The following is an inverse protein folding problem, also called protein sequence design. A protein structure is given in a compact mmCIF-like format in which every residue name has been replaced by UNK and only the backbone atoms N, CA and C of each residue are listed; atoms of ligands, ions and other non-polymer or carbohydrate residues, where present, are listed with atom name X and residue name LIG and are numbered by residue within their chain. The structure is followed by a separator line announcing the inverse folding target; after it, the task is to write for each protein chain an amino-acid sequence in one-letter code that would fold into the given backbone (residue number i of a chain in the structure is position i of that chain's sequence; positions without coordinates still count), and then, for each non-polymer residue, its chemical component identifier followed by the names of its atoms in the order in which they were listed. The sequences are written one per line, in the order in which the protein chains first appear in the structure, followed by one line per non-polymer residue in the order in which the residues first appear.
data_IF_740735530635
#
_entry.id   IF_740735530635
#
_cell.length_a   1.000
_cell.length_b   1.000
_cell.length_c   1.000
_cell.angle_alpha   90.00
_cell.angle_beta   90.00
_cell.angle_gamma   90.00
#
_symmetry.space_group_name_H-M   'P 1'
#
loop_
_entity.id
_entity.type
_entity.pdbx_description
1 polymer ?
#
# COMPACT_ATOMS: atom_id res chain seq x y z
N UNK A 1 -13.92 0.16 -11.92
CA UNK A 1 -12.80 0.16 -11.55
C UNK A 1 -12.57 0.85 -9.89
N UNK A 2 -11.70 0.09 -9.58
CA UNK A 2 -12.18 0.02 -8.31
C UNK A 2 -10.25 0.79 -7.34
N UNK A 3 -10.74 1.40 -6.69
CA UNK A 3 -9.78 2.08 -5.54
C UNK A 3 -9.49 1.28 -4.35
N UNK A 4 -8.41 0.48 -4.55
CA UNK A 4 -8.26 -0.26 -3.06
C UNK A 4 -6.83 0.26 -2.22
N UNK A 5 -7.14 0.45 -1.03
CA UNK A 5 -6.26 1.48 0.07
C UNK A 5 -5.85 0.08 1.23
N UNK A 6 -4.63 0.22 1.43
CA UNK A 6 -4.25 -0.87 2.81
C UNK A 6 -3.66 0.30 3.81
N UNK A 7 -3.94 0.37 4.65
CA UNK A 7 -3.18 1.12 5.83
C UNK A 7 -2.36 0.33 6.71
N UNK A 8 -1.25 0.11 6.61
CA UNK A 8 -0.07 -0.39 7.70
C UNK A 8 0.14 0.42 8.97
N UNK A 9 -0.10 -0.42 10.19
CA UNK A 9 0.52 0.25 11.62
C UNK A 9 1.74 -0.66 12.01
N UNK A 10 2.25 -0.18 12.79
CA UNK A 10 3.65 -1.08 13.52
C UNK A 10 3.07 -1.14 15.04
N UNK A 11 3.83 -2.04 15.61
CA UNK A 11 3.84 -2.10 17.18
C UNK A 11 4.78 -0.85 17.79
N UNK A 12 5.63 -1.07 17.26
CA UNK A 12 6.75 0.15 17.46
C UNK A 12 6.13 1.51 16.85
N UNK A 13 6.78 2.63 17.66
CA UNK A 13 7.01 4.24 17.11
C UNK A 13 7.75 4.26 15.70
N UNK A 14 7.13 5.38 14.68
CA UNK A 14 7.46 5.67 13.78
C UNK A 14 8.35 4.93 13.41
N UNK A 15 9.69 5.23 13.83
CA UNK A 15 11.15 3.96 13.37
C UNK A 15 10.66 3.00 12.96
N UNK A 16 10.02 2.15 13.26
CA UNK A 16 9.20 1.09 12.35
C UNK A 16 8.99 0.88 11.17
N UNK A 17 7.60 1.95 11.19
CA UNK A 17 7.61 2.46 9.50
C UNK A 17 8.50 2.72 8.77
N UNK A 18 9.15 3.21 9.20
CA UNK A 18 10.56 3.97 8.57
C UNK A 18 11.46 3.10 7.48
N UNK A 19 11.61 2.07 8.84
CA UNK A 19 12.46 0.90 8.50
C UNK A 19 11.84 -0.36 7.42
N UNK A 20 10.50 -0.30 7.97
CA UNK A 20 9.77 -0.96 6.49
C UNK A 20 9.50 -0.41 5.35
N UNK A 21 9.40 0.89 5.07
CA UNK A 21 9.14 1.63 3.86
C UNK A 21 10.55 1.55 3.25
N UNK A 22 12.01 1.48 4.44
CA UNK A 22 13.33 1.58 3.42
C UNK A 22 13.51 0.23 3.16
N UNK A 23 13.10 -0.66 3.65
CA UNK A 23 12.69 -2.14 3.52
C UNK A 23 12.08 -2.54 1.73
N UNK A 24 10.53 -2.45 1.70
CA UNK A 24 9.80 -2.12 0.57
C UNK A 24 10.98 -1.06 -1.00
N UNK A 25 11.29 -0.55 0.00
CA UNK A 25 12.00 0.80 -1.29
C UNK A 25 12.81 -0.14 -1.65
N UNK A 26 14.09 -0.85 -0.85
CA UNK A 26 15.34 -1.14 -1.40
C UNK A 26 14.78 -2.19 -2.40
N UNK A 27 13.69 -3.30 -2.00
CA UNK A 27 13.42 -4.52 -2.57
C UNK A 27 13.12 -4.36 -3.96
N UNK A 28 12.22 -3.28 -4.10
CA UNK A 28 11.09 -2.83 -5.28
C UNK A 28 11.58 -2.08 -6.38
N UNK A 29 11.46 -2.17 -7.18
CA UNK A 29 11.60 -0.79 -8.18
C UNK A 29 10.34 0.51 -7.64
N UNK A 30 11.39 1.34 -7.48
CA UNK A 30 10.28 2.29 -7.03
C UNK A 30 11.10 3.73 -7.49
N UNK A 31 10.08 4.46 -7.84
CA UNK A 31 10.16 6.38 -8.34
C UNK A 31 9.33 6.96 -6.94
N UNK A 32 10.55 7.65 -6.76
CA UNK A 32 10.26 8.75 -5.70
C UNK A 32 8.59 9.87 -6.78
N UNK A 33 8.15 10.35 -6.05
CA UNK A 33 6.43 11.03 -6.73
C UNK A 33 6.81 12.20 -5.76
N UNK A 34 7.34 12.71 -4.29
CA UNK A 34 7.08 13.51 -3.66
C UNK A 34 7.83 13.30 -2.55
N UNK A 35 7.78 14.42 -1.61
CA UNK A 35 8.36 13.69 -0.19
C UNK A 35 7.30 12.73 0.58
N UNK A 36 8.02 11.88 0.80
CA UNK A 36 7.16 10.78 1.67
C UNK A 36 5.96 9.68 0.82
N UNK A 37 6.17 9.90 -0.60
CA UNK A 37 5.69 9.40 -1.47
C UNK A 37 6.40 8.59 -2.73
N UNK A 38 5.86 7.24 -3.31
CA UNK A 38 6.52 6.72 -4.26
C UNK A 38 5.68 5.47 -4.60
N UNK A 39 5.92 5.72 -6.03
CA UNK A 39 5.34 4.61 -6.72
C UNK A 39 6.42 3.65 -6.89
N UNK A 40 5.53 2.46 -6.20
CA UNK A 40 6.28 1.02 -6.09
C UNK A 40 6.05 0.15 -6.86
N UNK A 41 6.37 -0.81 -7.62
CA UNK A 41 6.44 -1.94 -8.16
C UNK A 41 6.46 -3.53 -7.70
N UNK A 42 5.13 -3.67 -7.32
CA UNK A 42 4.90 -5.22 -6.72
C UNK A 42 4.71 -5.79 -7.40
N UNK A 43 5.77 -6.91 -7.17
CA UNK A 43 5.27 -8.66 -8.37
C UNK A 43 3.89 -8.93 -8.24
N UNK A 44 3.12 -9.24 -9.13
CA UNK A 44 2.27 -9.69 -9.47
C UNK A 44 0.61 -8.79 -9.03
N UNK A 45 0.99 -7.84 -8.33
CA UNK A 45 0.23 -6.52 -8.48
C UNK A 45 0.09 -5.42 -9.07
N UNK A 46 1.17 -5.20 -9.76
CA UNK A 46 1.40 -3.69 -10.35
C UNK A 46 2.07 -3.19 -9.43
N UNK A 47 1.46 -1.78 -10.02
CA UNK A 47 2.02 -0.16 -9.10
C UNK A 47 1.00 -0.03 -7.86
N UNK A 48 1.61 0.32 -6.97
CA UNK A 48 1.27 1.16 -5.78
C UNK A 48 1.35 2.60 -5.55
N UNK A 49 0.59 3.19 -4.97
CA UNK A 49 1.60 4.46 -4.08
C UNK A 49 1.53 3.99 -2.62
N UNK A 50 2.92 4.15 -2.40
CA UNK A 50 3.14 4.59 -0.65
C UNK A 50 3.10 5.71 -0.52
N UNK A 51 2.44 5.76 0.28
CA UNK A 51 2.54 7.14 1.35
C UNK A 51 2.87 6.86 2.52
N UNK A 52 3.88 7.52 2.78
CA UNK A 52 4.39 7.81 4.10
C UNK A 52 4.05 8.87 5.22
N UNK A 53 3.41 8.39 6.18
CA UNK A 53 2.67 9.08 7.39
C UNK A 53 3.24 9.08 8.64
N UNK A 54 3.25 9.51 9.56
CA UNK A 54 3.96 9.41 11.02
C UNK A 54 3.81 8.71 11.52
N UNK A 55 2.38 8.03 11.79
CA UNK A 55 1.87 7.37 12.56
C UNK A 55 1.40 5.78 11.29
N UNK A 56 1.65 5.78 10.32
CA UNK A 56 1.22 4.54 9.29
C UNK A 56 1.81 4.57 8.06
N UNK A 57 1.72 3.64 7.38
CA UNK A 57 1.81 3.50 5.67
C UNK A 57 0.92 3.19 5.22
N UNK A 58 0.67 4.07 4.24
CA UNK A 58 -0.24 4.00 2.91
C UNK A 58 -0.29 3.67 2.05
N UNK A 59 -0.92 2.84 1.35
CA UNK A 59 -0.66 1.94 -0.04
C UNK A 59 -1.91 1.87 -0.85
N UNK A 60 -1.57 2.98 -1.84
CA UNK A 60 -3.49 3.04 -2.94
C UNK A 60 -2.92 2.36 -4.24
N UNK A 61 -3.57 2.29 -4.63
CA UNK A 61 -4.08 1.25 -6.13
C UNK A 61 -5.25 1.56 -6.37
N UNK A 62 -5.23 1.47 -8.02
CA UNK A 62 -6.53 1.48 -8.95
C UNK A 62 -6.42 0.73 -9.83
N UNK A 63 -7.10 -0.55 -9.46
CA UNK A 63 -7.32 -1.55 -10.10
C UNK A 63 -8.33 -1.90 -11.10
N UNK A 64 -9.11 -2.81 -11.87
CA UNK A 64 -9.54 -2.86 -13.04
C UNK A 64 -11.23 -3.67 -12.51
N UNK A 65 -10.94 -4.79 -11.88
CA UNK A 65 -11.90 -5.55 -10.91
C UNK A 65 -11.45 -6.21 -9.79
N UNK A 66 -12.06 -6.53 -8.88
CA UNK A 66 -12.12 -7.20 -7.45
C UNK A 66 -11.18 -8.33 -7.72
N UNK A 67 -10.76 -9.14 -8.77
CA UNK A 67 -9.73 -10.12 -8.96
C UNK A 67 -8.23 -9.71 -8.64
N UNK A 68 -8.64 -8.32 -9.66
CA UNK A 68 -6.41 -7.36 -9.18
C UNK A 68 -6.76 -6.54 -8.06
N UNK A 69 -8.10 -6.43 -7.36
CA UNK A 69 -7.91 -6.34 -6.01
C UNK A 69 -7.64 -7.26 -5.21
N UNK A 70 -7.98 -8.14 -5.36
CA UNK A 70 -7.74 -9.48 -4.50
C UNK A 70 -5.83 -10.01 -4.47
N UNK A 71 -5.64 -10.02 -5.83
CA UNK A 71 -3.87 -9.75 -6.04
C UNK A 71 -2.90 -9.06 -5.40
N UNK A 72 -3.60 -7.88 -5.40
CA UNK A 72 -2.85 -6.84 -5.07
C UNK A 72 -2.58 -6.57 -3.42
N UNK A 73 -3.83 -7.49 -2.98
CA UNK A 73 -3.98 -7.56 -1.36
C UNK A 73 -2.60 -8.73 -1.00
N UNK A 74 -3.06 -9.85 -1.54
CA UNK A 74 -2.28 -11.08 -1.52
C UNK A 74 -0.65 -10.37 -1.56
N UNK A 75 0.04 -9.72 -2.98
CA UNK A 75 0.88 -9.49 -3.13
C UNK A 75 2.07 -8.98 -2.18
N UNK A 76 1.25 -7.66 -1.56
CA UNK A 76 1.80 -6.54 -0.61
C UNK A 76 1.05 -7.17 0.81
N UNK A 77 0.03 -7.91 1.69
CA UNK A 77 0.97 -8.94 2.42
C UNK A 77 1.74 -10.11 2.38
N UNK A 78 2.24 -10.61 1.33
CA UNK A 78 3.27 -11.39 1.29
C UNK A 78 4.83 -10.49 1.27
N UNK A 79 4.49 -9.13 0.75
CA UNK A 79 5.85 -8.44 0.98
C UNK A 79 6.10 -8.09 2.39
N UNK A 80 4.86 -7.69 2.93
CA UNK A 80 4.86 -7.14 4.42
C UNK A 80 5.01 -8.05 5.69
N UNK A 81 4.73 -9.37 5.37
CA UNK A 81 5.10 -10.42 6.03
C UNK A 81 6.60 -10.96 6.13
N UNK A 82 7.12 -11.27 4.79
CA UNK A 82 8.55 -11.08 4.05
C UNK A 82 9.41 -10.43 5.28
N UNK A 83 9.15 -8.94 4.65
CA UNK A 83 9.45 -7.51 4.97
C UNK A 83 9.49 -6.69 6.47
N UNK A 84 8.68 -7.17 7.64
CA UNK A 84 8.32 -7.42 8.45
C UNK A 84 9.17 -7.93 9.74
N UNK A 85 10.29 -8.01 10.35
CA UNK A 85 10.45 -8.67 11.42
C UNK A 85 9.58 -8.54 12.81
N UNK A 86 8.54 -9.23 12.54
CA UNK A 86 7.72 -8.73 13.62
C UNK A 86 6.92 -7.24 13.99
N UNK A 87 7.32 -6.34 13.12
CA UNK A 87 6.73 -5.21 13.47
C UNK A 87 5.72 -4.50 12.99
N UNK A 88 4.66 -5.19 12.26
CA UNK A 88 3.66 -4.92 11.76
C UNK A 88 2.80 -5.21 12.98
N UNK A 89 1.49 -4.51 13.06
CA UNK A 89 0.97 -4.55 13.79
C UNK A 89 -0.76 -5.00 13.59
N UNK A 90 -1.03 -3.79 12.70
CA UNK A 90 -2.45 -3.91 12.18
C UNK A 90 -2.26 -3.67 10.15
N UNK A 91 -3.06 -4.49 9.65
CA UNK A 91 -3.15 -3.94 8.12
C UNK A 91 -4.71 -4.17 7.87
N UNK A 92 -5.22 -3.12 7.36
CA UNK A 92 -6.59 -2.38 7.41
C UNK A 92 -6.77 -2.10 5.93
N UNK A 93 -7.96 -2.60 5.41
CA UNK A 93 -8.12 -2.69 3.71
C UNK A 93 -9.33 -2.04 3.48
N UNK A 94 -9.11 -1.03 2.85
CA UNK A 94 -10.52 -0.40 1.93
C UNK A 94 -10.59 -0.43 0.57
N UNK A 95 -11.80 -0.73 0.16
CA UNK A 95 -12.32 -0.86 -0.94
C UNK A 95 -13.30 0.09 -2.09
N UNK A 96 -13.20 0.91 -2.62
CA UNK A 96 -14.20 2.14 -3.45
C UNK A 96 -14.16 1.80 -4.79
N UNK A 97 -15.85 1.58 -5.02
CA UNK A 97 -15.84 1.69 -6.28
C UNK A 97 -15.57 3.13 -7.21
N UNK A 98 -14.97 3.15 -7.85
CA UNK A 98 -14.41 4.21 -9.09
C UNK A 98 -15.51 4.53 -10.50
N UNK A 99 -16.37 5.06 -10.24
CA UNK A 99 -17.37 5.27 -11.24
C UNK A 99 -18.84 5.28 -10.62
N UNK A 100 -19.20 5.82 -9.40
CA UNK A 100 -20.36 6.60 -9.01
C UNK A 100 -20.73 7.52 -8.65
N UNK A 101 -20.36 8.59 -8.78
CA UNK A 101 -20.78 9.82 -9.21
C UNK A 101 -22.26 9.59 -10.57
N UNK A 102 -23.29 9.29 -9.96
CA UNK A 102 -24.20 9.74 -10.63
C UNK A 102 -24.25 10.98 -10.54
N UNK A 103 -23.57 11.95 -11.76
CA UNK A 103 -23.89 13.09 -11.85
C UNK A 103 -25.41 13.95 -11.42
N UNK A 104 -25.43 14.00 -10.27
CA UNK A 104 -26.89 14.53 -10.04
C UNK A 104 -26.76 15.66 -9.88
N UNK A 105 -27.33 16.40 -10.51
CA UNK A 105 -27.69 17.89 -10.97
C UNK A 105 -28.15 18.60 -10.26
#
# INVERSE_FOLDING_TARGET
MLAVTATVHTAHDSAGLFWLSRRLLAEHAAARVDEGQYLVQLADAGTVLLTELPDLLRFDVVVRDELAGRRTRRALEAALLRLSTGTVSAVTWQSEPLGHEALSA
#
